data_IF_624290190115
#
_entry.id   IF_624290190115
#
_cell.length_a   1.000
_cell.length_b   1.000
_cell.length_c   1.000
_cell.angle_alpha   90.00
_cell.angle_beta   90.00
_cell.angle_gamma   90.00
#
_symmetry.space_group_name_H-M   'P 1'
#
loop_
_entity.id
_entity.type
_entity.pdbx_description
1 polymer ?
#
# COMPACT_ATOMS: atom_id res chain seq x y z
N UNK A 1 -49.28 10.40 54.07
CA UNK A 1 -48.89 9.66 52.51
C UNK A 1 -48.05 10.20 52.65
N UNK A 2 -46.67 9.48 52.97
CA UNK A 2 -45.18 9.08 52.86
C UNK A 2 -45.51 7.60 51.83
N UNK A 3 -44.37 7.58 51.03
CA UNK A 3 -43.21 7.33 51.22
C UNK A 3 -42.74 7.82 49.26
N UNK A 4 -41.14 8.45 49.63
CA UNK A 4 -39.81 7.53 48.80
C UNK A 4 -40.26 7.05 47.40
N UNK A 5 -39.35 7.15 46.60
CA UNK A 5 -39.25 6.80 44.68
C UNK A 5 -38.01 5.73 44.83
N UNK A 6 -38.47 4.58 44.14
CA UNK A 6 -37.32 3.24 44.09
C UNK A 6 -35.99 3.66 43.66
N UNK A 7 -34.84 3.44 44.04
CA UNK A 7 -33.73 2.22 43.90
C UNK A 7 -34.07 2.02 42.76
N UNK A 8 -32.79 2.04 42.11
CA UNK A 8 -31.31 1.99 42.10
C UNK A 8 -30.42 0.60 41.47
N UNK A 9 -29.74 0.41 40.75
CA UNK A 9 -29.09 -0.69 40.36
C UNK A 9 -28.75 -1.36 39.36
N UNK A 10 -27.51 -1.16 38.54
CA UNK A 10 -26.87 -1.58 37.60
C UNK A 10 -25.76 -3.17 38.26
N UNK A 11 -26.49 -3.99 38.01
CA UNK A 11 -25.96 -5.46 37.86
C UNK A 11 -24.72 -5.18 37.45
N UNK A 12 -23.37 -5.72 38.46
CA UNK A 12 -22.07 -5.69 38.12
C UNK A 12 -21.73 -7.51 38.10
N UNK A 13 -21.71 -8.15 37.14
CA UNK A 13 -21.29 -9.32 37.08
C UNK A 13 -19.86 -9.60 37.37
N UNK A 14 -19.64 -10.67 38.45
CA UNK A 14 -18.62 -11.24 38.76
C UNK A 14 -18.51 -12.23 38.29
N UNK A 15 -17.09 -12.36 38.02
CA UNK A 15 -16.61 -14.00 37.78
C UNK A 15 -15.47 -14.61 38.33
N UNK A 16 -15.38 -15.22 39.33
CA UNK A 16 -14.12 -15.79 40.40
C UNK A 16 -14.12 -17.11 39.71
N UNK A 17 -13.70 -18.28 39.78
CA UNK A 17 -12.14 -18.37 40.56
C UNK A 17 -11.23 -19.32 39.60
N UNK A 18 -9.96 -18.72 39.73
CA UNK A 18 -8.56 -19.92 40.37
C UNK A 18 -8.58 -21.18 39.12
N UNK A 19 -7.44 -21.38 38.74
CA UNK A 19 -6.21 -22.24 38.90
C UNK A 19 -5.18 -22.26 39.45
N UNK A 20 -4.10 -22.49 39.88
CA UNK A 20 -3.49 -22.38 40.53
C UNK A 20 -2.28 -23.40 39.56
N UNK A 21 -1.06 -22.76 39.15
CA UNK A 21 -0.26 -23.97 39.16
C UNK A 21 1.32 -22.63 39.70
N UNK A 22 2.26 -22.69 40.33
CA UNK A 22 3.11 -21.95 40.82
C UNK A 22 4.43 -22.93 40.23
N UNK A 23 5.82 -21.88 40.64
CA UNK A 23 6.96 -23.47 40.33
C UNK A 23 7.44 -23.05 38.38
N UNK A 24 9.19 -22.28 38.65
CA UNK A 24 10.09 -21.68 39.74
C UNK A 24 11.07 -21.34 38.64
N UNK A 25 11.70 -20.18 39.39
CA UNK A 25 12.66 -20.03 38.70
C UNK A 25 14.14 -21.27 38.34
N UNK A 26 14.80 -21.09 37.13
CA UNK A 26 16.23 -20.96 36.94
C UNK A 26 16.85 -20.77 35.88
N UNK A 27 18.04 -20.33 35.91
CA UNK A 27 18.84 -19.92 34.76
C UNK A 27 19.55 -20.82 33.90
N UNK A 28 20.21 -20.48 32.61
CA UNK A 28 21.11 -21.63 31.93
C UNK A 28 20.96 -22.21 31.03
N UNK A 29 20.66 -22.39 29.97
CA UNK A 29 22.02 -22.72 29.15
C UNK A 29 22.00 -22.59 27.70
N UNK A 30 22.45 -22.14 26.59
CA UNK A 30 22.52 -22.09 25.39
C UNK A 30 22.18 -23.37 24.73
N UNK A 31 21.66 -23.10 23.21
CA UNK A 31 21.73 -23.97 22.12
C UNK A 31 21.39 -23.24 20.91
N UNK A 32 22.33 -23.21 20.15
CA UNK A 32 22.38 -22.05 19.27
C UNK A 32 22.04 -23.52 18.13
N UNK A 33 21.53 -23.55 17.02
CA UNK A 33 21.18 -24.00 15.97
C UNK A 33 21.01 -23.04 14.80
N UNK A 34 21.65 -23.12 14.07
CA UNK A 34 21.70 -22.65 12.47
C UNK A 34 21.01 -23.54 11.79
N UNK A 35 20.28 -22.42 10.85
CA UNK A 35 19.88 -22.69 9.56
C UNK A 35 19.78 -22.10 8.50
N UNK A 36 20.40 -21.97 7.60
CA UNK A 36 20.85 -20.31 6.95
C UNK A 36 20.26 -21.34 5.56
N UNK A 37 18.96 -21.07 5.50
CA UNK A 37 19.06 -20.38 3.25
C UNK A 37 17.25 -19.87 3.75
N UNK A 38 17.63 -18.52 3.70
CA UNK A 38 16.22 -17.69 3.38
C UNK A 38 16.72 -16.14 3.33
N UNK A 39 17.35 -15.82 2.18
CA UNK A 39 17.47 -14.35 2.01
C UNK A 39 16.59 -13.53 1.98
N UNK A 40 16.64 -13.01 3.14
CA UNK A 40 15.49 -11.42 3.31
C UNK A 40 16.52 -10.82 2.57
N UNK A 41 16.09 -10.51 1.28
CA UNK A 41 15.72 -9.11 0.24
C UNK A 41 15.43 -8.19 0.84
N UNK A 42 15.65 -7.96 1.78
CA UNK A 42 15.51 -6.43 2.44
C UNK A 42 15.64 -5.45 0.98
N UNK A 43 14.55 -4.66 1.01
CA UNK A 43 14.66 -3.78 0.30
C UNK A 43 15.17 -2.94 0.40
N UNK A 44 16.27 -2.82 -0.01
CA UNK A 44 17.56 -1.84 0.74
C UNK A 44 17.10 -0.65 0.47
N UNK A 45 17.42 0.18 1.81
CA UNK A 45 16.57 1.34 1.67
C UNK A 45 17.94 2.16 1.44
N UNK A 46 18.60 2.41 -0.04
CA UNK A 46 19.42 3.41 -0.80
C UNK A 46 18.93 4.60 -0.23
N UNK A 47 20.03 5.53 0.12
CA UNK A 47 19.25 7.00 0.28
C UNK A 47 18.51 7.71 -0.73
N UNK A 48 17.41 7.79 0.34
CA UNK A 48 16.06 8.02 -0.72
C UNK A 48 16.84 9.97 -0.69
N UNK A 49 17.11 10.09 -2.17
CA UNK A 49 17.67 11.35 -2.71
C UNK A 49 16.34 11.95 -2.27
N UNK A 50 16.82 13.50 -1.28
CA UNK A 50 15.85 14.05 -0.65
C UNK A 50 14.81 14.84 -1.41
N UNK A 51 14.13 14.14 -1.99
CA UNK A 51 12.99 15.13 -2.98
C UNK A 51 12.36 15.66 -2.13
N UNK A 52 13.04 17.11 -2.67
CA UNK A 52 12.05 18.85 -1.85
C UNK A 52 10.46 18.73 -2.57
N UNK A 53 9.76 18.16 -1.50
CA UNK A 53 8.85 18.13 -2.04
C UNK A 53 7.54 17.03 -1.05
N UNK A 54 6.24 17.40 -0.65
CA UNK A 54 5.38 17.00 0.19
C UNK A 54 5.60 15.57 0.08
N UNK A 55 6.43 14.80 1.78
CA UNK A 55 6.01 13.54 2.27
C UNK A 55 4.54 13.34 2.72
N UNK A 56 3.73 12.54 2.20
CA UNK A 56 2.80 11.55 2.82
C UNK A 56 2.82 10.23 3.09
N UNK A 57 2.22 10.04 4.24
CA UNK A 57 2.75 8.86 5.24
C UNK A 57 0.95 8.40 5.14
N UNK A 58 0.84 7.16 5.14
CA UNK A 58 -1.04 6.45 5.10
C UNK A 58 -0.98 4.86 5.38
N UNK A 59 -1.80 4.49 4.81
CA UNK A 59 -2.28 3.52 4.83
C UNK A 59 -2.97 3.31 3.66
N UNK A 60 -2.75 2.03 2.88
CA UNK A 60 -3.01 2.02 1.83
C UNK A 60 -3.78 0.54 1.67
N UNK A 61 -5.24 0.57 1.37
CA UNK A 61 -6.21 -1.09 0.72
C UNK A 61 -5.93 -0.74 -0.57
N UNK A 62 -5.50 -1.81 -1.15
CA UNK A 62 -5.47 -2.08 -2.95
C UNK A 62 -5.93 -3.31 -3.14
N UNK A 63 -7.25 -3.70 -4.12
CA UNK A 63 -7.28 -4.47 -4.84
C UNK A 63 -6.43 -5.16 -6.02
N UNK A 64 -5.85 -5.81 -6.22
CA UNK A 64 -5.42 -6.84 -7.56
C UNK A 64 -6.19 -7.28 -7.74
N UNK A 65 -6.49 -7.12 -9.22
CA UNK A 65 -7.43 -7.70 -10.20
C UNK A 65 -6.71 -8.49 -11.04
N UNK A 66 -7.70 -9.84 -11.47
CA UNK A 66 -6.45 -10.74 -12.20
C UNK A 66 -6.24 -10.47 -13.21
N UNK A 67 -6.88 -9.31 -14.12
CA UNK A 67 -5.95 -8.84 -15.37
C UNK A 67 -4.78 -8.25 -15.07
N UNK A 68 -4.33 -8.53 -13.52
CA UNK A 68 -2.91 -7.25 -13.09
C UNK A 68 -3.66 -5.94 -13.43
N UNK A 69 -4.58 -5.47 -12.87
CA UNK A 69 -5.02 -4.54 -12.85
C UNK A 69 -5.48 -3.94 -11.80
N UNK A 70 -4.75 -2.51 -11.01
CA UNK A 70 -4.77 -2.11 -9.39
C UNK A 70 -6.13 -1.19 -9.02
N UNK A 71 -6.76 -0.97 -8.29
CA UNK A 71 -7.59 -0.29 -7.71
C UNK A 71 -7.78 -0.35 -6.08
N UNK A 72 -7.85 0.97 -6.09
CA UNK A 72 -7.86 1.11 -4.45
C UNK A 72 -7.58 2.73 -3.83
N UNK A 73 -7.84 2.95 -2.05
CA UNK A 73 -7.55 4.05 -1.73
C UNK A 73 -6.28 4.44 -0.86
N UNK A 74 -5.30 5.42 -0.46
CA UNK A 74 -4.71 5.50 0.38
C UNK A 74 -5.28 6.65 1.47
N UNK A 75 -5.37 6.50 2.30
CA UNK A 75 -5.43 7.21 3.37
C UNK A 75 -4.16 7.84 4.12
N UNK A 76 -4.00 9.12 4.00
CA UNK A 76 -3.07 10.27 4.38
C UNK A 76 -3.07 10.74 5.95
N UNK A 77 -2.20 9.88 6.66
CA UNK A 77 -2.46 10.07 8.06
C UNK A 77 -1.17 11.72 8.50
N UNK A 78 -1.26 12.21 9.50
CA UNK A 78 -2.75 12.04 10.39
C UNK A 78 -4.17 12.85 9.82
N UNK A 79 -4.33 13.30 8.76
CA UNK A 79 -5.26 14.71 8.70
C UNK A 79 -6.51 13.46 7.68
N UNK A 80 -6.31 12.41 7.54
CA UNK A 80 -7.50 11.31 7.27
C UNK A 80 -7.72 11.62 5.80
N UNK A 81 -6.77 12.24 4.77
CA UNK A 81 -7.26 12.82 3.48
C UNK A 81 -7.01 11.54 2.83
N UNK A 82 -8.44 11.17 2.03
CA UNK A 82 -8.24 10.21 1.36
C UNK A 82 -7.96 9.93 -0.43
N UNK A 83 -7.13 9.48 -0.70
CA UNK A 83 -6.50 9.39 -2.38
C UNK A 83 -6.77 8.36 -2.92
N UNK A 84 -7.66 8.36 -3.97
CA UNK A 84 -8.01 6.97 -4.77
C UNK A 84 -6.54 6.76 -5.78
N UNK A 85 -6.65 5.25 -5.92
CA UNK A 85 -5.23 4.42 -6.53
C UNK A 85 -6.11 3.50 -7.87
N UNK A 86 -5.58 4.08 -8.61
CA UNK A 86 -5.79 2.87 -10.02
C UNK A 86 -4.30 2.71 -10.68
N UNK A 87 -4.24 1.45 -11.03
CA UNK A 87 -3.15 0.91 -11.66
C UNK A 87 -3.53 0.23 -13.16
N UNK A 88 -2.65 0.37 -14.07
CA UNK A 88 -2.85 -0.34 -14.86
C UNK A 88 -1.72 -1.07 -15.49
N UNK A 89 -1.47 -2.40 -15.88
CA UNK A 89 -0.19 -3.12 -16.17
C UNK A 89 0.01 -2.57 -17.52
N UNK A 90 1.26 -2.64 -17.26
CA UNK A 90 2.42 -2.46 -18.65
C UNK A 90 3.01 -3.33 -19.53
N UNK A 91 2.02 -4.05 -20.38
CA UNK A 91 3.05 -5.37 -21.27
C UNK A 91 4.31 -5.12 -21.50
N UNK A 92 5.29 -5.91 -21.40
CA UNK A 92 7.08 -5.75 -21.56
C UNK A 92 6.88 -6.70 -22.09
N UNK A 93 7.32 -7.31 -23.38
CA UNK A 93 8.35 -8.46 -24.19
C UNK A 93 9.34 -9.08 -23.39
N UNK A 94 9.90 -8.55 -22.02
CA UNK A 94 10.81 -9.34 -22.09
C UNK A 94 10.69 -10.23 -20.86
N UNK A 95 11.67 -11.59 -21.15
CA UNK A 95 11.34 -12.87 -20.51
C UNK A 95 12.10 -12.13 -19.27
N UNK A 96 11.56 -11.96 -17.80
CA UNK A 96 12.07 -12.28 -16.83
C UNK A 96 13.28 -13.01 -16.32
N UNK A 97 14.44 -12.61 -16.58
CA UNK A 97 15.60 -13.12 -16.21
C UNK A 97 15.94 -13.02 -14.52
N UNK A 98 14.88 -12.10 -14.04
CA UNK A 98 15.02 -11.61 -12.69
C UNK A 98 14.14 -12.62 -11.57
N UNK A 99 13.70 -13.57 -12.08
CA UNK A 99 13.00 -14.57 -10.67
C UNK A 99 12.20 -14.32 -10.04
N UNK A 100 11.44 -12.98 -10.46
CA UNK A 100 10.41 -12.69 -9.41
C UNK A 100 9.68 -12.38 -10.58
N UNK A 101 8.14 -12.11 -10.04
CA UNK A 101 6.69 -11.79 -10.96
C UNK A 101 6.72 -9.98 -10.82
N UNK A 102 7.95 -10.28 -11.91
CA UNK A 102 8.02 -8.14 -11.96
C UNK A 102 6.74 -8.19 -13.14
N UNK A 103 6.18 -6.71 -12.38
CA UNK A 103 5.42 -6.31 -13.06
C UNK A 103 5.43 -4.62 -13.27
N UNK A 104 5.69 -3.79 -14.84
CA UNK A 104 4.98 -2.85 -14.65
C UNK A 104 3.92 -1.91 -14.50
N UNK A 105 3.45 -1.08 -14.11
CA UNK A 105 2.04 -0.70 -13.46
C UNK A 105 2.22 1.09 -13.81
N UNK A 106 1.44 1.45 -14.80
CA UNK A 106 0.96 3.25 -14.87
C UNK A 106 0.43 3.03 -13.51
N UNK A 107 0.92 3.86 -12.44
CA UNK A 107 -0.55 4.03 -11.49
C UNK A 107 -0.92 5.38 -11.47
N UNK A 108 -2.15 5.41 -11.01
CA UNK A 108 -2.51 6.70 -11.06
C UNK A 108 -2.99 7.45 -10.26
N UNK A 109 -2.51 8.23 -9.31
CA UNK A 109 -3.61 8.74 -7.63
C UNK A 109 -3.89 10.11 -8.18
N UNK A 110 -5.29 10.05 -7.46
CA UNK A 110 -6.25 10.79 -7.72
C UNK A 110 -6.92 11.45 -6.50
N UNK A 111 -6.91 12.89 -6.27
CA UNK A 111 -7.55 13.22 -5.16
C UNK A 111 -8.98 14.01 -5.16
N UNK A 112 -9.57 13.07 -4.64
CA UNK A 112 -10.93 12.82 -4.41
C UNK A 112 -12.04 14.22 -4.27
N UNK A 113 -10.84 15.65 -3.46
CA UNK A 113 -10.97 16.60 -3.30
C UNK A 113 -11.05 17.60 -4.61
N UNK A 114 -9.99 17.60 -4.90
CA UNK A 114 -9.60 18.55 -6.51
C UNK A 114 -9.96 17.73 -7.44
N UNK A 115 -10.42 16.37 -8.15
CA UNK A 115 -10.47 15.58 -8.74
C UNK A 115 -8.76 15.54 -9.60
N UNK A 116 -7.97 16.21 -9.27
CA UNK A 116 -7.28 16.28 -9.96
C UNK A 116 -6.08 14.78 -10.11
N UNK A 117 -5.38 14.18 -11.00
CA UNK A 117 -4.67 13.23 -10.74
C UNK A 117 -2.97 13.31 -11.43
N UNK A 118 -2.60 12.29 -11.05
CA UNK A 118 -1.28 12.11 -11.14
C UNK A 118 -0.90 10.59 -11.58
N UNK A 119 -0.15 10.82 -12.82
CA UNK A 119 0.33 9.96 -12.85
C UNK A 119 1.51 9.11 -12.86
N UNK A 120 2.33 7.72 -12.28
CA UNK A 120 3.40 7.46 -12.08
C UNK A 120 4.04 5.84 -12.34
N UNK A 121 5.08 5.67 -13.42
CA UNK A 121 5.12 4.42 -13.48
C UNK A 121 5.87 3.88 -12.24
N UNK A 122 5.40 2.93 -11.74
CA UNK A 122 5.95 1.76 -10.80
C UNK A 122 6.54 -0.08 -11.10
N UNK A 123 7.15 -0.10 -9.98
CA UNK A 123 7.60 -1.55 -10.25
C UNK A 123 6.68 -2.55 -9.14
N UNK A 124 5.64 -3.77 -9.56
CA UNK A 124 4.95 -4.45 -8.27
C UNK A 124 5.46 -5.76 -9.22
N UNK A 125 6.10 -5.84 -7.21
CA UNK A 125 7.06 -6.84 -7.19
C UNK A 125 5.38 -8.07 -6.23
N UNK A 126 5.89 -9.60 -5.81
CA UNK A 126 5.28 -10.12 -5.16
C UNK A 126 3.76 -10.49 -5.71
N UNK A 127 3.10 -11.85 -6.43
CA UNK A 127 2.67 -12.05 -6.76
C UNK A 127 1.01 -11.19 -6.04
N UNK A 128 0.49 -12.09 -4.93
CA UNK A 128 -0.46 -11.97 -4.39
C UNK A 128 0.04 -10.91 -2.98
N UNK A 129 1.03 -10.62 -2.50
CA UNK A 129 1.23 -10.19 -1.39
C UNK A 129 2.38 -8.68 -2.59
N UNK A 130 1.88 -7.47 -3.06
CA UNK A 130 2.63 -7.11 -3.78
C UNK A 130 3.21 -6.01 -3.05
N UNK A 131 4.49 -5.52 -3.38
CA UNK A 131 5.01 -4.49 -3.12
C UNK A 131 5.59 -3.51 -4.13
N UNK A 132 5.24 -2.20 -3.98
CA UNK A 132 5.11 -1.07 -5.19
C UNK A 132 6.20 -0.50 -4.80
N UNK A 133 7.21 -0.34 -5.75
CA UNK A 133 8.31 0.66 -5.72
C UNK A 133 8.30 1.76 -7.13
N UNK A 134 9.17 2.79 -7.15
CA UNK A 134 9.64 3.38 -8.01
C UNK A 134 10.94 2.44 -9.36
N UNK A 135 10.77 2.65 -9.96
CA UNK A 135 11.63 1.88 -11.56
C UNK A 135 13.12 2.55 -11.44
N UNK A 136 13.69 1.42 -10.21
CA UNK A 136 15.94 1.71 -10.10
C UNK A 136 16.31 1.46 -11.59
N UNK A 137 15.79 0.56 -12.33
CA UNK A 137 16.71 0.92 -13.39
C UNK A 137 15.74 0.36 -14.62
N UNK A 138 15.61 1.10 -15.32
CA UNK A 138 15.01 0.80 -17.08
C UNK A 138 15.72 0.13 -17.91
N UNK A 139 16.72 -0.63 -17.29
CA UNK A 139 17.57 -1.72 -18.35
C UNK A 139 16.89 -2.47 -19.05
N UNK A 140 16.70 -2.29 -20.38
CA UNK A 140 16.21 -2.88 -21.23
C UNK A 140 14.90 -2.97 -21.85
N UNK A 141 14.61 -1.66 -21.34
CA UNK A 141 12.55 -1.29 -21.94
C UNK A 141 13.10 -1.16 -23.25
N UNK A 142 11.66 -1.11 -23.92
CA UNK A 142 11.49 -0.42 -25.61
C UNK A 142 11.53 1.60 -25.09
N UNK A 143 12.06 1.68 -26.23
CA UNK A 143 12.48 3.10 -25.66
C UNK A 143 11.37 4.21 -25.77
N UNK A 144 9.74 3.48 -26.41
CA UNK A 144 8.71 4.14 -26.35
C UNK A 144 8.31 4.05 -24.43
N UNK A 145 8.89 3.34 -24.03
CA UNK A 145 8.61 2.43 -22.24
C UNK A 145 9.18 4.15 -21.68
N UNK A 146 10.71 3.39 -21.64
CA UNK A 146 11.68 5.18 -21.38
C UNK A 146 11.06 6.37 -21.89
N UNK A 147 10.78 6.27 -22.89
CA UNK A 147 9.94 7.77 -23.10
C UNK A 147 8.97 8.06 -22.34
N UNK A 148 7.84 7.31 -22.09
CA UNK A 148 6.95 7.44 -20.99
C UNK A 148 6.80 7.74 -19.69
N UNK A 149 7.81 6.97 -19.50
CA UNK A 149 8.44 7.00 -18.14
C UNK A 149 9.59 8.70 -17.79
N UNK A 150 10.17 8.92 -18.65
CA UNK A 150 11.27 10.39 -18.96
C UNK A 150 10.45 11.60 -18.97
N UNK A 151 9.33 11.28 -19.74
CA UNK A 151 8.46 12.34 -19.59
C UNK A 151 7.32 12.91 -18.95
N UNK A 152 7.08 11.71 -18.12
CA UNK A 152 5.75 12.28 -17.37
C UNK A 152 7.00 12.38 -15.60
N UNK A 153 7.96 11.85 -15.63
CA UNK A 153 8.76 11.99 -14.10
C UNK A 153 9.55 13.61 -14.57
N UNK A 154 9.88 13.68 -15.67
CA UNK A 154 10.42 15.20 -15.87
C UNK A 154 9.95 16.38 -15.06
N UNK A 155 8.49 16.21 -14.55
CA UNK A 155 7.74 17.15 -14.31
C UNK A 155 7.32 16.88 -12.79
N UNK A 156 7.50 15.91 -12.50
CA UNK A 156 7.69 15.85 -10.77
C UNK A 156 8.14 14.36 -10.26
N UNK A 157 9.27 14.35 -9.79
CA UNK A 157 9.55 13.23 -9.21
C UNK A 157 8.95 12.52 -8.07
N UNK A 158 7.98 12.31 -8.62
CA UNK A 158 6.82 11.44 -7.69
C UNK A 158 7.42 10.39 -7.26
N UNK A 159 8.09 9.83 -5.56
CA UNK A 159 8.67 8.80 -5.40
C UNK A 159 7.32 8.12 -4.75
N UNK A 160 7.53 6.30 -4.31
CA UNK A 160 6.18 5.54 -4.43
C UNK A 160 6.67 4.58 -3.29
N UNK A 161 6.19 4.07 -1.92
CA UNK A 161 6.48 2.81 -1.73
C UNK A 161 5.46 2.21 -0.98
N UNK A 162 5.15 1.15 -1.34
CA UNK A 162 4.03 0.48 -0.39
C UNK A 162 4.57 -1.02 0.04
N UNK A 163 4.23 -1.12 0.67
CA UNK A 163 4.45 -2.94 1.02
C UNK A 163 3.06 -3.08 2.04
N UNK A 164 2.53 -4.66 1.51
CA UNK A 164 1.37 -5.25 2.30
C UNK A 164 1.88 -5.88 2.75
N UNK A 165 1.03 -5.36 4.12
CA UNK A 165 1.32 -6.24 5.72
C UNK A 165 0.55 -7.30 5.96
N UNK A 166 -1.11 -6.95 5.39
CA UNK A 166 -2.01 -7.80 4.96
C UNK A 166 -2.96 -8.54 4.16
N UNK A 167 -2.59 -9.84 3.46
CA UNK A 167 -3.76 -10.23 2.33
C UNK A 167 -4.53 -10.69 2.86
N UNK A 168 -6.02 -10.12 1.91
CA UNK A 168 -7.50 -10.92 1.77
C UNK A 168 -7.24 -11.90 0.70
N UNK A 169 -7.66 -12.45 0.57
CA UNK A 169 -8.41 -14.01 -0.55
C UNK A 169 -9.65 -14.48 -0.36
N UNK A 170 -9.54 -14.62 -1.22
CA UNK A 170 -11.45 -15.02 -1.03
C UNK A 170 -12.73 -14.61 -0.34
N UNK A 171 -13.40 -15.12 0.25
CA UNK A 171 -14.53 -14.70 1.12
C UNK A 171 -14.07 -13.40 1.91
N UNK A 172 -12.70 -13.11 2.20
CA UNK A 172 -12.06 -12.56 3.22
C UNK A 172 -12.37 -10.78 2.56
N UNK A 173 -11.44 -11.37 0.84
CA UNK A 173 -11.44 -10.08 -0.17
C UNK A 173 -12.37 -9.35 -0.51
N UNK A 174 -13.70 -10.37 -0.85
CA UNK A 174 -14.73 -10.19 -1.24
C UNK A 174 -15.85 -9.25 -0.25
N UNK A 175 -15.72 -9.54 1.10
CA UNK A 175 -16.15 -8.89 2.01
C UNK A 175 -15.75 -7.62 2.58
N UNK A 176 -14.72 -7.22 2.04
CA UNK A 176 -13.46 -6.09 1.95
C UNK A 176 -14.08 -4.94 0.73
N UNK A 177 -14.05 -5.52 -0.70
CA UNK A 177 -14.43 -5.22 -1.60
C UNK A 177 -15.63 -4.88 -1.56
N UNK A 178 -16.56 -5.27 -0.66
CA UNK A 178 -18.46 -4.93 -1.04
C UNK A 178 -18.36 -3.81 -0.74
N UNK A 179 -17.56 -3.80 1.15
CA UNK A 179 -17.71 -2.69 1.93
C UNK A 179 -17.33 -1.33 1.29
N UNK A 180 -16.09 -1.49 1.11
CA UNK A 180 -15.04 0.12 0.38
C UNK A 180 -14.61 -0.07 -1.07
N UNK A 181 -14.74 -0.77 -1.69
CA UNK A 181 -14.81 -0.98 -2.84
C UNK A 181 -16.21 -1.56 -4.23
N UNK A 182 -17.26 -1.11 -3.71
CA UNK A 182 -18.08 -2.14 -4.15
C UNK A 182 -18.65 -2.44 -5.66
N UNK A 183 -17.36 -1.57 -6.79
CA UNK A 183 -17.86 -1.61 -8.32
C UNK A 183 -16.58 -2.65 -8.15
N UNK A 184 -15.78 -3.68 -7.62
CA UNK A 184 -15.09 -4.69 -7.67
C UNK A 184 -15.66 -5.91 -7.05
N UNK A 185 -17.12 -6.09 -6.51
CA UNK A 185 -17.38 -7.17 -6.29
C UNK A 185 -17.64 -8.14 -7.35
N UNK A 186 -17.29 -9.52 -6.97
CA UNK A 186 -17.55 -10.26 -7.55
C UNK A 186 -16.16 -10.54 -9.03
N UNK A 187 -15.19 -9.47 -8.50
CA UNK A 187 -13.95 -9.67 -9.54
C UNK A 187 -13.26 -10.44 -9.50
N UNK A 188 -13.05 -11.48 -8.64
CA UNK A 188 -11.70 -12.37 -8.10
C UNK A 188 -10.61 -11.88 -7.56
N UNK A 189 -11.11 -10.56 -6.83
CA UNK A 189 -9.56 -9.59 -6.58
C UNK A 189 -9.46 -9.91 -4.90
N UNK A 190 -8.33 -10.20 -5.02
CA UNK A 190 -7.39 -9.77 -3.40
C UNK A 190 -7.01 -8.86 -3.52
N UNK A 191 -7.18 -8.19 -1.90
CA UNK A 191 -7.16 -7.11 -1.66
C UNK A 191 -5.85 -7.18 -0.50
N UNK A 192 -4.72 -6.28 -0.93
CA UNK A 192 -3.45 -5.87 0.28
C UNK A 192 -3.71 -4.71 0.91
N UNK A 193 -3.43 -4.80 2.16
CA UNK A 193 -3.50 -3.82 2.65
C UNK A 193 -2.28 -3.23 3.70
N UNK A 194 -1.59 -1.94 3.35
CA UNK A 194 -0.63 -1.88 4.11
C UNK A 194 0.20 -0.80 4.16
N UNK A 195 1.37 -0.16 4.59
CA UNK A 195 1.43 1.05 4.72
C UNK A 195 2.20 1.70 3.15
N UNK A 196 1.82 2.97 2.94
CA UNK A 196 2.32 3.61 1.93
C UNK A 196 2.70 4.95 1.89
N UNK A 197 4.18 4.99 1.14
CA UNK A 197 4.43 6.45 1.65
C UNK A 197 4.30 7.23 0.00
N UNK A 198 4.47 8.55 -0.46
CA UNK A 198 3.91 9.40 -1.44
C UNK A 198 4.66 10.44 -1.31
N UNK A 199 6.34 10.15 -2.07
CA UNK A 199 6.81 12.01 -1.55
C UNK A 199 6.48 12.56 -3.54
N UNK A 200 7.11 13.98 -2.83
CA UNK A 200 7.00 14.92 -4.51
C UNK A 200 5.64 15.02 -5.48
N UNK A 201 4.47 14.71 -4.56
CA UNK A 201 3.22 14.47 -4.97
C UNK A 201 2.38 16.07 -4.52
N UNK A 202 2.50 17.14 -6.00
CA UNK A 202 1.96 18.12 -5.71
C UNK A 202 0.56 18.63 -7.13
N UNK A 203 -0.26 18.56 -6.39
CA UNK A 203 -1.28 18.77 -7.03
C UNK A 203 -1.63 20.16 -7.55
N UNK A 204 -1.72 21.07 -6.83
CA UNK A 204 -1.25 22.88 -6.94
C UNK A 204 -0.35 23.04 -7.88
N UNK A 205 0.80 22.18 -8.10
CA UNK A 205 1.92 23.22 -9.06
C UNK A 205 1.17 22.97 -10.49
N UNK A 206 0.34 22.99 -11.17
CA UNK A 206 -0.47 23.29 -12.61
C UNK A 206 -0.96 24.68 -12.78
N UNK A 207 0.25 25.51 -12.86
CA UNK A 207 0.22 27.07 -13.65
C UNK A 207 1.24 27.26 -14.15
N UNK A 208 1.17 27.33 -15.54
CA UNK A 208 2.20 28.11 -16.49
C UNK A 208 2.55 26.91 -17.19
N UNK A 209 2.49 26.58 -18.74
CA UNK A 209 3.28 27.06 -19.41
C UNK A 209 2.00 27.21 -20.97
N UNK A 210 1.13 28.38 -21.29
CA UNK A 210 1.19 28.53 -22.74
C UNK A 210 2.01 29.61 -23.17
N UNK A 211 2.88 28.47 -24.13
CA UNK A 211 3.36 28.83 -25.26
C UNK A 211 2.74 29.39 -25.98
N UNK A 212 1.70 30.56 -26.54
CA UNK A 212 1.90 31.32 -27.24
C UNK A 212 2.88 31.12 -28.76
N UNK A 213 2.79 30.20 -29.68
CA UNK A 213 3.43 30.89 -30.96
C UNK A 213 2.57 32.06 -31.60
N UNK A 214 3.29 32.91 -31.30
CA UNK A 214 2.74 33.80 -32.31
C UNK A 214 3.41 33.54 -33.92
#
# INVERSE_FOLDING_TARGET
>A
MEEKNEFSQIEKVQYDEESICEMGEKDEFSQMEKLEDGEEVVCEAEEEEEVEGVKMEGMASIALLPDGSISGHFVHLPNSVCYGIHGTEIACERECSRGEDYRLVKLTIMDFNSKKERDVVVERKGHDAARLCNVDHAHGWEKDVVKLVDQKQQKSKIVISFVCETLKADEAAEDHIKRYMPKLTGMDAVVNIGKMSISGLDFKAEVGCTEQAS
#
